data_IF_594898161152
#
_entry.id   IF_594898161152
#
_cell.length_a   1.000
_cell.length_b   1.000
_cell.length_c   1.000
_cell.angle_alpha   90.00
_cell.angle_beta   90.00
_cell.angle_gamma   90.00
#
_symmetry.space_group_name_H-M   'P 1'
#
loop_
_entity.id
_entity.type
_entity.pdbx_description
1 polymer ?
#
# COMPACT_ATOMS: atom_id res chain seq x y z
N UNK A 1 61.61 60.34 -46.81
CA UNK A 1 60.74 59.16 -45.43
C UNK A 1 59.56 60.22 -44.98
N UNK A 2 58.47 59.59 -44.79
CA UNK A 2 56.88 60.35 -44.13
C UNK A 2 56.17 60.80 -45.17
N UNK A 3 55.05 59.96 -45.92
CA UNK A 3 54.65 60.50 -46.63
C UNK A 3 52.94 60.78 -45.42
N UNK A 4 52.28 61.87 -45.96
CA UNK A 4 50.80 62.04 -45.18
C UNK A 4 49.79 61.71 -46.02
N UNK A 5 49.31 60.85 -45.27
CA UNK A 5 47.84 60.54 -46.01
C UNK A 5 46.75 61.85 -45.88
N UNK A 6 45.78 61.57 -47.07
CA UNK A 6 45.33 62.80 -47.32
C UNK A 6 43.66 62.20 -46.97
N UNK A 7 42.75 63.47 -47.21
CA UNK A 7 41.36 63.64 -46.60
C UNK A 7 40.49 62.76 -47.07
N UNK A 8 40.87 61.64 -47.40
CA UNK A 8 39.87 60.39 -47.33
C UNK A 8 39.67 59.35 -46.37
N UNK A 9 38.79 59.09 -45.42
CA UNK A 9 38.68 57.94 -44.53
C UNK A 9 38.34 59.37 -42.92
N UNK A 10 37.46 59.78 -43.01
CA UNK A 10 36.81 59.56 -41.41
C UNK A 10 35.17 60.11 -41.88
N UNK A 11 34.48 58.64 -41.85
CA UNK A 11 33.34 58.64 -41.63
C UNK A 11 32.73 56.72 -42.18
N UNK A 12 33.32 56.33 -41.12
CA UNK A 12 32.54 54.89 -40.57
C UNK A 12 33.04 54.28 -39.53
N UNK A 13 33.23 54.38 -38.20
CA UNK A 13 33.30 53.98 -37.01
C UNK A 13 32.25 54.58 -36.38
N UNK A 14 31.06 54.02 -36.38
CA UNK A 14 29.81 54.76 -35.39
C UNK A 14 28.75 53.63 -35.14
N UNK A 15 29.66 51.99 -34.86
CA UNK A 15 29.16 50.98 -34.17
C UNK A 15 28.75 51.50 -32.75
N UNK A 16 28.36 51.85 -31.69
CA UNK A 16 28.00 52.05 -30.32
C UNK A 16 28.56 51.02 -29.56
N UNK A 17 29.26 50.76 -29.32
CA UNK A 17 29.41 49.70 -27.52
C UNK A 17 28.33 49.90 -27.06
N UNK A 18 27.53 49.17 -27.07
CA UNK A 18 26.61 48.40 -26.12
C UNK A 18 27.81 47.52 -25.42
N UNK A 19 27.96 48.04 -24.12
CA UNK A 19 28.22 46.99 -23.19
C UNK A 19 26.87 46.21 -23.00
N UNK A 20 26.71 44.99 -23.32
CA UNK A 20 25.50 44.36 -22.44
C UNK A 20 26.14 44.16 -21.50
N UNK A 21 25.72 44.71 -20.48
CA UNK A 21 25.43 44.29 -19.01
C UNK A 21 24.48 42.93 -18.93
N UNK A 22 25.38 41.43 -19.68
CA UNK A 22 24.77 39.98 -19.57
C UNK A 22 24.91 39.73 -18.41
N UNK A 23 24.08 40.83 -17.11
CA UNK A 23 23.13 40.30 -16.11
C UNK A 23 23.66 38.66 -15.96
N UNK A 24 24.08 38.17 -15.23
CA UNK A 24 23.84 36.60 -15.44
C UNK A 24 22.49 36.40 -15.10
N UNK A 25 21.58 35.50 -15.80
CA UNK A 25 20.26 35.37 -15.94
C UNK A 25 21.49 34.08 -14.17
N UNK A 26 20.91 34.65 -13.07
CA UNK A 26 20.72 33.83 -12.24
C UNK A 26 19.49 33.44 -11.97
N UNK A 27 18.87 32.17 -13.10
CA UNK A 27 18.56 31.34 -13.27
C UNK A 27 17.94 31.09 -12.08
N UNK A 28 17.55 31.30 -10.80
CA UNK A 28 17.20 30.72 -9.35
C UNK A 28 16.25 29.54 -10.07
N UNK A 29 16.78 28.44 -10.56
CA UNK A 29 15.68 26.94 -10.75
C UNK A 29 15.51 26.79 -9.54
N UNK A 30 14.10 26.78 -9.45
CA UNK A 30 13.39 26.42 -8.06
C UNK A 30 13.89 25.17 -7.81
N UNK A 31 13.63 24.53 -7.07
CA UNK A 31 13.68 23.52 -6.26
C UNK A 31 13.14 22.21 -7.16
N UNK A 32 13.95 21.05 -7.46
CA UNK A 32 13.60 20.03 -8.11
C UNK A 32 11.88 19.87 -7.64
N UNK A 33 11.12 19.21 -8.69
CA UNK A 33 9.76 19.01 -8.20
C UNK A 33 9.22 17.54 -8.00
N UNK A 34 9.21 17.05 -6.85
CA UNK A 34 8.55 15.69 -6.79
C UNK A 34 6.96 15.57 -6.19
N UNK A 35 6.29 15.03 -7.07
CA UNK A 35 4.81 14.79 -6.91
C UNK A 35 4.70 13.55 -6.30
N UNK A 36 4.04 13.30 -5.48
CA UNK A 36 3.85 11.99 -4.65
C UNK A 36 1.99 12.05 -4.33
N UNK A 37 2.12 11.25 -5.28
CA UNK A 37 0.61 10.58 -5.39
C UNK A 37 0.05 9.38 -4.31
N UNK A 38 -0.89 9.52 -3.50
CA UNK A 38 -1.49 8.39 -2.21
C UNK A 38 -0.58 8.76 -1.11
N UNK A 39 -1.35 9.04 -0.05
CA UNK A 39 -1.38 9.51 1.30
C UNK A 39 -0.70 8.17 2.42
N UNK A 40 -1.00 6.78 1.42
CA UNK A 40 -0.36 5.71 2.30
C UNK A 40 0.77 5.26 2.99
N UNK A 41 1.08 4.00 3.16
CA UNK A 41 2.29 3.71 4.14
C UNK A 41 3.58 4.22 2.88
N UNK A 42 3.38 3.51 1.43
CA UNK A 42 4.35 3.72 0.39
C UNK A 42 4.85 5.55 0.38
N UNK A 43 3.85 6.16 -0.03
CA UNK A 43 3.69 7.59 -0.19
C UNK A 43 3.72 8.65 0.71
N UNK A 44 3.36 8.59 1.83
CA UNK A 44 3.50 9.38 3.10
C UNK A 44 5.11 9.32 3.21
N UNK A 45 5.58 7.98 3.40
CA UNK A 45 7.00 7.17 3.54
C UNK A 45 7.94 7.93 2.48
N UNK A 46 7.84 8.18 1.44
CA UNK A 46 8.32 8.45 0.66
C UNK A 46 8.45 9.75 0.37
N UNK A 47 7.42 10.74 0.76
CA UNK A 47 6.95 11.99 0.88
C UNK A 47 8.13 12.81 1.87
N UNK A 48 7.71 12.20 3.73
CA UNK A 48 8.62 12.69 4.36
C UNK A 48 10.33 12.39 4.08
N UNK A 49 10.73 11.25 4.10
CA UNK A 49 12.28 10.96 3.33
C UNK A 49 12.74 12.03 2.64
N UNK A 50 12.16 12.26 1.38
CA UNK A 50 12.58 13.02 0.38
C UNK A 50 12.36 14.53 1.00
N UNK A 51 11.40 14.90 1.78
CA UNK A 51 11.28 16.45 2.47
C UNK A 51 12.62 16.68 3.66
N UNK A 52 12.80 15.51 4.67
CA UNK A 52 13.47 15.83 5.08
C UNK A 52 15.65 15.64 4.91
N UNK A 53 15.43 14.69 3.52
CA UNK A 53 16.70 14.91 2.87
C UNK A 53 16.89 16.37 2.46
N UNK A 54 15.93 17.36 2.13
CA UNK A 54 16.09 18.56 1.74
C UNK A 54 16.72 18.28 0.08
N UNK A 55 16.40 19.44 -0.64
CA UNK A 55 16.81 19.75 -2.00
C UNK A 55 15.71 19.53 -3.05
N UNK A 56 14.46 19.06 -2.74
CA UNK A 56 13.35 19.00 -3.52
C UNK A 56 12.33 19.90 -2.80
N UNK A 57 11.51 20.21 -3.53
CA UNK A 57 10.01 20.48 -3.66
C UNK A 57 9.20 19.61 -3.53
N UNK A 58 8.42 19.04 -2.22
CA UNK A 58 7.88 17.90 -2.40
C UNK A 58 6.04 18.17 -2.27
N UNK A 59 5.64 17.67 -3.21
CA UNK A 59 4.02 17.73 -3.02
C UNK A 59 3.17 16.42 -3.10
N UNK A 60 2.79 15.85 -1.95
CA UNK A 60 1.72 15.07 -1.53
C UNK A 60 0.08 14.81 -2.13
N UNK A 61 -0.34 14.44 -3.14
CA UNK A 61 -1.59 14.28 -3.00
C UNK A 61 -2.17 13.55 -3.00
N UNK A 62 -2.94 13.95 -1.99
CA UNK A 62 -4.02 12.50 -1.32
C UNK A 62 -5.55 13.19 -1.45
N UNK A 63 -6.68 12.18 -1.69
CA UNK A 63 -8.01 12.32 -1.44
C UNK A 63 -8.67 12.21 -0.22
N UNK A 64 -8.40 11.97 0.53
CA UNK A 64 -8.79 11.76 1.80
C UNK A 64 -7.92 12.69 2.84
N UNK A 65 -8.66 13.45 3.24
CA UNK A 65 -8.22 14.36 4.49
C UNK A 65 -7.17 13.60 5.80
N UNK A 66 -7.73 12.20 6.04
CA UNK A 66 -7.26 11.73 6.99
C UNK A 66 -6.85 9.66 6.62
N UNK A 67 -5.87 9.43 6.66
CA UNK A 67 -5.26 8.26 6.38
C UNK A 67 -5.92 6.76 7.22
N UNK A 68 -6.68 5.92 7.54
CA UNK A 68 -6.80 4.97 8.28
C UNK A 68 -6.17 3.69 7.90
N UNK A 69 -5.25 2.95 9.02
CA UNK A 69 -4.57 2.19 8.57
C UNK A 69 -5.23 0.51 7.82
N UNK A 70 -5.29 -0.08 7.32
CA UNK A 70 -5.56 -1.27 7.26
C UNK A 70 -4.86 -2.53 8.29
N UNK A 71 -3.70 -1.98 8.13
CA UNK A 71 -2.91 -2.91 9.02
C UNK A 71 -3.61 -2.59 10.47
N UNK A 72 -3.48 -3.79 11.31
CA UNK A 72 -4.43 -3.46 12.99
C UNK A 72 -5.67 -3.08 12.63
N UNK A 73 -6.48 -3.29 11.48
CA UNK A 73 -7.79 -2.72 11.25
C UNK A 73 -8.56 -4.22 11.76
N UNK A 74 -7.88 -5.77 11.99
CA UNK A 74 -8.19 -6.45 12.40
C UNK A 74 -8.81 -6.67 14.08
N UNK A 75 -7.73 -5.82 14.88
CA UNK A 75 -7.92 -5.77 15.81
C UNK A 75 -9.50 -5.09 16.61
N UNK A 76 -9.58 -3.99 15.19
CA UNK A 76 -10.90 -3.10 15.80
C UNK A 76 -11.98 -4.03 15.92
N UNK A 77 -12.11 -5.12 14.41
CA UNK A 77 -13.07 -6.00 14.42
C UNK A 77 -13.28 -7.04 15.57
N UNK A 78 -11.44 -7.41 16.44
CA UNK A 78 -11.94 -7.99 17.60
C UNK A 78 -12.05 -7.38 18.86
N UNK A 79 -12.03 -6.01 18.73
CA UNK A 79 -12.57 -5.18 19.81
C UNK A 79 -11.03 -5.02 20.47
N UNK A 80 -10.02 -4.66 20.46
CA UNK A 80 -9.10 -4.68 21.16
C UNK A 80 -8.25 -3.32 20.57
N UNK A 81 -9.00 -2.23 19.81
CA UNK A 81 -8.54 -0.99 19.82
C UNK A 81 -9.88 -0.76 18.91
N UNK A 82 -9.76 0.81 19.83
CA UNK A 82 -10.64 1.92 18.69
C UNK A 82 -10.18 2.10 17.28
N UNK A 83 -11.52 2.72 16.47
CA UNK A 83 -10.97 2.60 15.15
C UNK A 83 -10.06 4.13 14.88
N UNK A 84 -10.22 4.92 15.53
CA UNK A 84 -9.64 6.21 16.11
C UNK A 84 -8.09 6.15 16.32
N UNK A 85 -7.33 4.96 16.67
CA UNK A 85 -6.56 4.94 16.87
C UNK A 85 -5.73 4.69 15.13
N UNK A 86 -6.15 4.45 14.34
CA UNK A 86 -5.78 3.95 13.23
C UNK A 86 -6.17 5.13 12.08
N UNK A 87 -6.39 6.29 12.93
CA UNK A 87 -6.65 7.20 11.95
C UNK A 87 -5.45 8.83 11.69
N UNK A 88 -4.92 8.84 10.93
CA UNK A 88 -3.70 9.81 11.08
C UNK A 88 -4.04 10.95 10.04
N UNK A 89 -3.74 12.52 10.39
CA UNK A 89 -3.72 13.46 9.43
C UNK A 89 -2.26 13.58 8.72
N UNK A 90 -1.97 14.35 8.20
CA UNK A 90 -1.19 14.93 7.25
C UNK A 90 -0.40 15.66 8.00
N UNK A 91 -0.55 16.47 9.10
CA UNK A 91 0.24 17.46 9.84
C UNK A 91 1.52 17.36 10.55
N UNK A 92 1.68 15.87 10.61
CA UNK A 92 3.61 15.76 10.66
C UNK A 92 4.36 15.68 9.39
N UNK A 93 3.69 15.41 7.98
CA UNK A 93 4.29 15.23 7.02
C UNK A 93 4.64 17.18 6.90
N UNK A 94 3.47 17.85 6.56
CA UNK A 94 3.36 19.05 6.73
C UNK A 94 4.62 20.21 7.30
N UNK A 95 4.94 19.53 8.80
CA UNK A 95 5.57 20.31 9.54
C UNK A 95 7.02 19.79 9.06
N UNK A 96 7.22 18.26 8.44
CA UNK A 96 8.36 18.23 8.11
C UNK A 96 8.54 18.28 6.59
N UNK A 97 7.96 19.38 6.16
CA UNK A 97 8.24 20.59 4.88
C UNK A 97 7.70 19.48 3.69
N UNK A 98 6.87 18.66 3.84
CA UNK A 98 5.74 18.24 2.45
C UNK A 98 4.85 19.16 2.48
N UNK A 99 4.49 19.53 1.00
CA UNK A 99 3.06 20.34 0.69
C UNK A 99 2.18 19.36 0.78
N UNK A 100 0.95 19.25 1.36
CA UNK A 100 -0.14 18.66 1.05
C UNK A 100 -1.26 18.91 0.68
N UNK A 101 -1.62 18.19 -0.40
CA UNK A 101 -2.73 18.84 -0.94
C UNK A 101 -3.68 17.80 -1.44
N UNK A 102 -4.87 17.93 -0.76
CA UNK A 102 -6.08 17.42 -0.56
C UNK A 102 -6.97 17.38 -1.78
N UNK A 103 -7.21 16.14 -2.75
CA UNK A 103 -7.78 16.26 -3.87
C UNK A 103 -7.81 14.90 -4.54
N UNK A 104 -8.60 15.35 -5.85
CA UNK A 104 -8.37 13.49 -6.26
C UNK A 104 -7.49 13.41 -7.73
N UNK A 105 -6.34 12.95 -8.09
CA UNK A 105 -5.78 12.75 -8.92
C UNK A 105 -6.92 11.90 -10.33
N UNK A 106 -7.11 12.36 -11.27
CA UNK A 106 -7.93 11.48 -12.07
C UNK A 106 -7.33 11.16 -13.84
N UNK A 107 -6.36 11.86 -13.54
CA UNK A 107 -5.22 11.49 -14.96
C UNK A 107 -3.63 11.62 -14.72
N UNK A 108 -2.70 11.25 -15.34
CA UNK A 108 -1.65 11.28 -14.92
C UNK A 108 -0.89 11.50 -17.01
N UNK A 109 -0.55 12.44 -17.05
CA UNK A 109 0.07 13.33 -18.20
C UNK A 109 1.40 13.04 -18.66
N UNK A 110 1.67 12.06 -19.16
CA UNK A 110 3.30 11.26 -18.79
C UNK A 110 4.30 12.18 -19.87
N UNK A 111 3.94 12.65 -21.05
CA UNK A 111 4.37 13.37 -21.46
C UNK A 111 4.65 14.79 -21.17
N UNK A 112 3.41 15.12 -20.81
CA UNK A 112 3.47 16.55 -20.17
C UNK A 112 3.84 16.82 -18.72
N UNK A 113 4.60 15.86 -18.02
CA UNK A 113 5.03 15.90 -17.12
C UNK A 113 3.66 16.36 -15.87
N UNK A 114 2.24 16.15 -16.45
CA UNK A 114 1.25 16.54 -15.54
C UNK A 114 0.34 15.39 -14.90
N UNK A 115 0.05 16.08 -13.77
CA UNK A 115 -1.28 14.90 -12.82
C UNK A 115 -2.01 16.25 -12.77
N UNK A 116 -3.64 15.84 -13.67
CA UNK A 116 -4.90 16.45 -14.03
C UNK A 116 -5.83 15.93 -12.32
N UNK A 117 -6.28 16.69 -11.52
CA UNK A 117 -7.03 16.95 -10.49
C UNK A 117 -8.34 16.80 -11.44
N UNK A 118 -9.53 16.08 -10.33
CA UNK A 118 -11.08 16.37 -10.44
C UNK A 118 -11.27 17.61 -10.72
N UNK A 119 -10.46 18.74 -9.76
CA UNK A 119 -11.03 19.98 -10.09
C UNK A 119 -11.06 20.57 -11.37
N UNK A 120 -10.44 19.84 -12.42
CA UNK A 120 -9.75 20.34 -13.71
C UNK A 120 -7.89 21.38 -13.49
N UNK A 121 -7.99 21.41 -12.46
CA UNK A 121 -6.70 21.95 -11.93
C UNK A 121 -5.22 20.87 -12.47
N UNK A 122 -4.16 21.62 -12.60
CA UNK A 122 -2.70 20.36 -12.82
C UNK A 122 -1.72 20.65 -12.15
N UNK A 123 -1.35 19.73 -11.94
CA UNK A 123 0.05 20.14 -10.49
C UNK A 123 1.00 18.98 -11.70
N UNK A 124 2.03 20.21 -12.19
CA UNK A 124 3.52 19.51 -13.05
C UNK A 124 4.16 19.47 -11.90
N UNK A 125 5.19 18.05 -12.53
CA UNK A 125 6.31 17.51 -11.78
C UNK A 125 7.71 17.22 -12.26
N UNK A 126 8.88 17.64 -11.67
CA UNK A 126 10.36 16.66 -12.28
C UNK A 126 10.21 14.88 -12.53
N UNK A 127 9.62 14.48 -11.04
CA UNK A 127 9.51 13.26 -10.61
C UNK A 127 8.24 12.84 -10.12
N UNK A 128 7.60 11.98 -10.44
CA UNK A 128 6.60 11.26 -10.20
C UNK A 128 6.66 10.09 -9.04
N UNK A 129 5.56 9.62 -7.95
CA UNK A 129 5.76 8.39 -7.43
C UNK A 129 4.29 8.26 -7.22
N UNK A 130 4.48 7.24 -7.80
CA UNK A 130 2.62 6.45 -7.71
C UNK A 130 2.53 5.71 -6.75
N UNK A 131 1.62 5.58 -5.62
CA UNK A 131 1.59 4.88 -4.39
C UNK A 131 -0.24 5.15 -4.02
N UNK A 132 -1.15 4.57 -5.28
CA UNK A 132 -2.25 4.64 -5.26
C UNK A 132 -2.77 3.37 -4.29
N UNK A 133 -2.04 1.98 -3.70
CA UNK A 133 -2.63 0.99 -3.30
C UNK A 133 -2.82 -0.23 -4.30
N UNK A 134 -4.04 -0.37 -3.82
CA UNK A 134 -4.65 -1.84 -4.43
C UNK A 134 -6.14 -1.05 -5.50
N UNK A 135 -6.81 -1.80 -6.43
CA UNK A 135 -8.11 -1.56 -6.67
C UNK A 135 -8.32 -3.21 -6.26
N UNK A 136 -9.72 -3.30 -6.58
CA UNK A 136 -10.27 -4.84 -6.70
C UNK A 136 -10.43 -4.87 -8.08
N UNK A 137 -9.89 -6.34 -8.90
CA UNK A 137 -10.65 -6.80 -9.84
C UNK A 137 -12.54 -6.92 -10.01
N UNK A 138 -12.58 -5.84 -11.09
CA UNK A 138 -14.18 -6.28 -11.53
C UNK A 138 -14.64 -7.76 -11.64
N UNK A 139 -16.01 -8.34 -11.19
CA UNK A 139 -16.32 -9.44 -10.88
C UNK A 139 -15.38 -11.04 -10.77
N UNK A 140 -14.15 -10.53 -10.35
CA UNK A 140 -13.61 -11.41 -9.58
C UNK A 140 -13.83 -12.59 -8.17
N UNK A 141 -15.43 -12.24 -7.91
CA UNK A 141 -16.35 -12.91 -7.04
C UNK A 141 -17.61 -13.09 -7.92
N UNK A 142 -18.12 -13.51 -8.39
CA UNK A 142 -19.43 -13.85 -9.36
C UNK A 142 -20.16 -13.08 -8.10
N UNK A 143 -21.61 -12.30 -8.68
CA UNK A 143 -22.42 -11.70 -7.73
C UNK A 143 -21.90 -10.67 -6.41
N UNK A 144 -20.81 -10.34 -6.55
CA UNK A 144 -20.09 -9.49 -5.46
C UNK A 144 -19.44 -8.35 -6.60
N UNK A 145 -19.61 -6.99 -6.23
CA UNK A 145 -19.12 -6.11 -6.84
C UNK A 145 -19.18 -4.93 -5.27
N UNK A 146 -18.34 -3.79 -5.55
CA UNK A 146 -18.07 -2.91 -4.89
C UNK A 146 -19.54 -1.91 -4.07
N UNK A 147 -20.69 -2.09 -5.12
CA UNK A 147 -22.07 -1.53 -4.87
C UNK A 147 -22.54 -2.38 -3.88
N UNK A 148 -22.63 -3.96 -3.68
CA UNK A 148 -22.78 -4.88 -2.72
C UNK A 148 -21.68 -4.91 -1.55
N UNK A 149 -20.70 -4.31 -1.72
CA UNK A 149 -20.02 -4.14 -0.37
C UNK A 149 -20.35 -3.10 0.73
N UNK A 150 -21.66 -3.01 1.21
CA UNK A 150 -22.38 -2.59 2.10
C UNK A 150 -23.48 -3.53 2.96
N UNK A 151 -23.35 -4.99 2.37
CA UNK A 151 -24.36 -5.73 2.39
C UNK A 151 -23.13 -7.15 2.84
N UNK A 152 -22.17 -7.57 1.52
CA UNK A 152 -20.90 -8.45 2.32
C UNK A 152 -19.35 -7.49 1.86
N UNK A 153 -19.04 -6.92 3.06
CA UNK A 153 -17.87 -6.12 3.49
C UNK A 153 -16.50 -6.72 2.65
N UNK A 154 -16.04 -5.65 2.22
CA UNK A 154 -14.68 -6.35 2.07
C UNK A 154 -13.47 -6.20 3.31
N UNK A 155 -13.77 -5.20 3.71
CA UNK A 155 -12.59 -4.18 4.90
C UNK A 155 -11.46 -4.42 4.38
N UNK A 156 -10.93 -4.85 3.68
CA UNK A 156 -9.41 -4.07 2.51
C UNK A 156 -9.35 -3.04 2.33
N UNK A 157 -9.96 -2.30 2.43
CA UNK A 157 -9.57 -0.68 2.55
C UNK A 157 -10.60 -0.23 3.95
N UNK A 158 -9.80 0.12 4.81
CA UNK A 158 -9.94 0.34 6.41
C UNK A 158 -11.04 1.39 6.19
N UNK A 159 -11.27 2.02 7.40
CA UNK A 159 -12.48 2.71 7.48
C UNK A 159 -13.75 2.30 7.92
N UNK A 160 -15.28 3.05 7.16
CA UNK A 160 -16.15 2.70 7.15
C UNK A 160 -16.31 1.31 7.22
N UNK A 161 -15.67 0.61 6.19
CA UNK A 161 -16.23 -1.04 5.64
C UNK A 161 -15.54 -1.94 6.43
N UNK A 162 -14.59 -1.70 8.28
CA UNK A 162 -14.12 -2.03 9.09
C UNK A 162 -14.61 -2.50 10.17
N UNK A 163 -15.86 -0.76 10.06
CA UNK A 163 -16.55 -0.48 11.31
C UNK A 163 -18.06 -1.78 11.03
N UNK A 164 -18.38 -1.59 9.41
CA UNK A 164 -19.46 -2.07 8.87
C UNK A 164 -19.43 -3.59 9.20
N UNK A 165 -18.34 -4.21 9.08
CA UNK A 165 -17.86 -5.92 9.08
C UNK A 165 -18.23 -6.31 10.63
N UNK A 166 -17.73 -5.17 11.42
CA UNK A 166 -17.31 -5.07 12.89
C UNK A 166 -19.20 -5.68 13.80
N UNK A 167 -19.70 -4.37 13.01
CA UNK A 167 -21.15 -4.19 13.54
C UNK A 167 -21.77 -5.45 12.99
N UNK A 168 -21.90 -6.06 11.75
CA UNK A 168 -22.47 -7.16 11.45
C UNK A 168 -22.00 -8.28 12.32
N UNK A 169 -20.76 -8.68 12.35
CA UNK A 169 -20.59 -9.69 13.64
C UNK A 169 -20.36 -9.40 14.53
N UNK A 170 -21.09 -8.56 15.34
CA UNK A 170 -21.26 -8.18 16.89
C UNK A 170 -22.94 -8.34 16.92
N UNK A 171 -24.13 -8.33 15.68
CA UNK A 171 -25.14 -8.45 15.59
C UNK A 171 -25.53 -9.90 15.26
N UNK A 172 -24.72 -10.56 14.88
CA UNK A 172 -24.90 -11.76 14.32
C UNK A 172 -25.89 -12.53 15.20
N UNK A 173 -27.09 -13.40 14.75
CA UNK A 173 -27.72 -14.07 15.41
C UNK A 173 -27.01 -15.24 16.63
N UNK A 174 -27.29 -15.48 17.84
CA UNK A 174 -26.68 -16.65 17.83
C UNK A 174 -26.49 -18.16 17.62
N UNK A 175 -25.34 -18.56 16.84
CA UNK A 175 -25.34 -19.82 16.27
C UNK A 175 -24.64 -19.35 14.98
N UNK A 176 -25.11 -18.36 14.71
CA UNK A 176 -24.65 -17.58 13.34
C UNK A 176 -23.77 -18.54 12.36
N UNK A 177 -23.87 -18.43 11.36
CA UNK A 177 -22.37 -18.18 10.32
C UNK A 177 -21.72 -17.35 9.78
N UNK A 178 -20.89 -16.71 10.22
CA UNK A 178 -19.56 -16.07 9.16
C UNK A 178 -19.07 -17.07 8.09
N UNK A 179 -18.75 -16.05 7.28
CA UNK A 179 -17.88 -16.76 5.90
C UNK A 179 -16.97 -15.59 5.95
N UNK A 180 -15.86 -16.16 5.50
CA UNK A 180 -14.81 -15.22 4.60
C UNK A 180 -14.60 -15.73 3.23
N UNK A 181 -14.52 -15.27 2.40
CA UNK A 181 -14.23 -15.50 0.96
C UNK A 181 -12.96 -14.91 0.61
N UNK A 182 -11.84 -15.97 0.52
CA UNK A 182 -10.17 -15.36 0.47
C UNK A 182 -9.77 -15.21 -0.75
N UNK A 183 -8.75 -14.26 -1.05
CA UNK A 183 -8.44 -13.82 -2.43
C UNK A 183 -7.83 -14.77 -2.95
N UNK A 184 -7.49 -14.68 -4.22
CA UNK A 184 -6.20 -15.61 -5.19
C UNK A 184 -4.70 -14.57 -4.73
N UNK A 185 -3.78 -15.23 -4.96
CA UNK A 185 -2.68 -14.60 -5.21
C UNK A 185 -2.68 -13.75 -6.27
N UNK A 186 -1.55 -12.64 -6.20
CA UNK A 186 -1.05 -12.28 -5.40
C UNK A 186 -2.15 -10.94 -4.87
N UNK A 187 -1.80 -10.71 -3.30
CA UNK A 187 -3.00 -9.47 -2.64
C UNK A 187 -2.76 -8.91 -1.69
N UNK A 188 -2.97 -8.04 -1.20
CA UNK A 188 -2.51 -6.81 -0.28
C UNK A 188 -2.68 -8.08 1.58
N UNK A 189 -0.91 -7.74 1.91
CA UNK A 189 -0.72 -8.35 3.06
C UNK A 189 -1.75 -10.29 3.24
N UNK A 190 -0.75 -11.12 2.74
CA UNK A 190 -0.66 -12.24 2.88
C UNK A 190 -1.36 -13.11 3.78
N UNK A 191 -1.44 -12.74 5.68
CA UNK A 191 -1.47 -13.69 6.75
C UNK A 191 -2.63 -12.51 6.90
N UNK A 192 -3.19 -11.54 6.20
CA UNK A 192 -4.60 -10.97 7.10
C UNK A 192 -5.91 -11.23 7.57
N UNK A 193 -6.17 -12.06 5.99
CA UNK A 193 -7.63 -13.17 6.65
C UNK A 193 -7.65 -13.57 7.39
N UNK A 194 -6.28 -14.29 7.60
CA UNK A 194 -6.16 -15.59 8.89
C UNK A 194 -5.97 -14.81 10.11
N UNK A 195 -5.36 -13.47 10.17
CA UNK A 195 -5.67 -13.28 11.45
C UNK A 195 -6.60 -12.32 12.09
N UNK A 196 -7.82 -11.78 10.71
CA UNK A 196 -8.93 -11.56 10.36
C UNK A 196 -9.57 -12.93 11.21
N UNK A 197 -9.90 -13.75 11.02
CA UNK A 197 -10.36 -14.86 11.32
C UNK A 197 -9.86 -15.10 12.75
N UNK A 198 -9.05 -15.50 13.04
CA UNK A 198 -8.37 -15.54 14.62
C UNK A 198 -8.85 -14.07 15.54
N UNK A 199 -9.47 -12.79 14.84
CA UNK A 199 -9.55 -11.71 15.67
C UNK A 199 -11.27 -11.49 15.93
N UNK A 200 -11.96 -12.31 14.66
CA UNK A 200 -13.00 -12.45 14.46
C UNK A 200 -13.62 -13.63 15.52
N UNK A 201 -12.92 -14.61 15.65
CA UNK A 201 -13.07 -15.85 16.60
C UNK A 201 -12.94 -15.66 18.20
N UNK A 202 -12.23 -14.32 18.14
CA UNK A 202 -11.79 -14.12 19.71
C UNK A 202 -12.80 -13.15 20.03
N UNK A 203 -13.57 -12.32 18.92
CA UNK A 203 -14.87 -11.38 19.61
C UNK A 203 -15.97 -12.29 20.06
N UNK A 204 -16.35 -13.20 18.69
CA UNK A 204 -17.32 -13.76 19.11
C UNK A 204 -17.18 -15.14 20.05
N UNK A 205 -16.38 -15.23 20.72
CA UNK A 205 -16.46 -16.22 21.80
C UNK A 205 -16.24 -15.24 23.03
N UNK A 206 -16.93 -13.80 23.03
CA UNK A 206 -16.90 -13.47 23.71
C UNK A 206 -19.12 -13.30 24.03
N UNK A 207 -19.42 -13.20 22.82
CA UNK A 207 -20.38 -12.71 22.70
C UNK A 207 -21.31 -13.27 21.78
N UNK A 208 -21.27 -14.81 21.29
CA UNK A 208 -21.70 -15.95 20.35
C UNK A 208 -20.83 -16.98 20.49
N UNK A 209 -20.48 -17.39 21.17
CA UNK A 209 -19.51 -18.65 21.58
C UNK A 209 -20.16 -20.19 20.45
N UNK A 210 -21.35 -20.22 20.06
CA UNK A 210 -21.81 -20.92 19.18
C UNK A 210 -21.77 -20.90 18.02
N UNK A 211 -20.93 -19.81 17.49
CA UNK A 211 -20.83 -19.04 16.14
C UNK A 211 -19.78 -20.38 15.33
N UNK A 212 -20.40 -20.25 14.13
CA UNK A 212 -19.58 -21.07 13.38
C UNK A 212 -18.63 -19.92 12.07
N UNK A 213 -17.57 -19.96 11.80
CA UNK A 213 -16.71 -19.49 10.64
C UNK A 213 -16.24 -20.43 9.52
N UNK A 214 -16.82 -19.70 8.41
CA UNK A 214 -16.03 -20.85 7.51
C UNK A 214 -15.26 -20.26 6.21
N UNK A 215 -13.95 -20.44 6.31
CA UNK A 215 -13.06 -19.96 5.53
C UNK A 215 -13.22 -20.95 3.90
N UNK A 216 -13.26 -19.58 2.57
CA UNK A 216 -13.20 -20.48 1.73
C UNK A 216 -11.82 -20.18 0.51
N UNK A 217 -11.07 -20.59 0.66
CA UNK A 217 -9.71 -20.15 0.00
C UNK A 217 -9.77 -20.64 -1.53
N UNK A 218 -9.11 -19.90 -2.14
CA UNK A 218 -8.66 -20.10 -3.76
C UNK A 218 -7.71 -21.32 -4.11
N UNK A 219 -6.70 -21.25 -2.60
CA UNK A 219 -5.47 -21.90 -2.64
C UNK A 219 -5.26 -22.79 -1.51
N UNK A 220 -4.18 -23.52 -2.42
CA UNK A 220 -3.92 -24.68 -1.87
C UNK A 220 -3.40 -24.89 -0.50
N UNK A 221 -2.62 -23.55 0.02
CA UNK A 221 -2.29 -23.24 1.37
C UNK A 221 -1.95 -21.82 1.46
N UNK A 222 -1.87 -21.03 3.09
CA UNK A 222 -1.78 -20.18 3.20
C UNK A 222 -0.41 -19.24 3.91
N UNK A 223 -0.61 -17.99 4.21
CA UNK A 223 0.97 -18.05 4.80
C UNK A 223 0.67 -18.31 6.35
N UNK A 224 1.67 -18.49 6.84
CA UNK A 224 1.76 -18.79 8.20
C UNK A 224 0.50 -20.00 9.03
N UNK A 225 0.20 -21.22 7.68
CA UNK A 225 -0.57 -21.90 8.06
C UNK A 225 -1.19 -22.96 9.12
N UNK A 226 0.16 -23.45 9.53
CA UNK A 226 0.40 -24.15 10.72
C UNK A 226 0.27 -23.46 11.62
N UNK A 227 1.02 -22.41 12.24
CA UNK A 227 0.99 -21.23 13.11
C UNK A 227 -0.56 -20.88 13.83
N UNK A 228 -1.08 -20.53 12.13
CA UNK A 228 -2.89 -20.12 12.53
C UNK A 228 -3.60 -21.28 12.58
N UNK A 229 -3.66 -22.08 12.49
CA UNK A 229 -4.31 -23.71 12.58
C UNK A 229 -3.99 -23.95 14.04
N UNK A 230 -2.80 -24.17 14.35
CA UNK A 230 -2.56 -24.40 16.03
C UNK A 230 -3.04 -23.31 16.55
N UNK A 231 -3.35 -21.81 16.56
CA UNK A 231 -3.60 -21.03 16.96
C UNK A 231 -5.50 -21.29 17.34
N UNK A 232 -6.03 -21.49 16.21
CA UNK A 232 -7.58 -21.82 16.00
C UNK A 232 -7.75 -23.01 17.04
N UNK A 233 -7.04 -23.93 17.00
CA UNK A 233 -7.64 -25.12 17.67
C UNK A 233 -6.58 -24.80 19.13
N UNK A 234 -6.47 -23.82 19.79
CA UNK A 234 -6.03 -23.13 21.28
C UNK A 234 -7.17 -22.32 21.20
N UNK A 235 -7.34 -21.47 20.85
CA UNK A 235 -8.63 -20.34 21.06
C UNK A 235 -10.10 -20.54 20.30
N UNK A 236 -10.34 -21.45 19.70
CA UNK A 236 -11.45 -21.21 18.72
C UNK A 236 -12.50 -21.87 19.07
N UNK A 237 -12.18 -22.92 19.78
CA UNK A 237 -13.71 -23.98 20.26
C UNK A 237 -13.99 -24.72 19.05
N UNK A 238 -13.23 -24.39 18.39
CA UNK A 238 -13.75 -25.66 16.89
C UNK A 238 -14.66 -24.81 15.99
N UNK A 239 -14.68 -23.14 16.35
CA UNK A 239 -15.49 -22.70 15.88
C UNK A 239 -14.74 -22.60 14.13
N UNK A 240 -13.93 -22.55 13.70
CA UNK A 240 -13.35 -22.56 12.87
C UNK A 240 -12.71 -23.25 11.76
N UNK A 241 -13.10 -23.43 10.48
CA UNK A 241 -13.66 -24.61 9.57
C UNK A 241 -12.92 -23.68 7.93
N UNK A 242 -12.52 -24.22 7.48
CA UNK A 242 -11.09 -23.81 6.22
C UNK A 242 -11.64 -25.14 5.29
N UNK A 243 -11.81 -24.53 4.24
CA UNK A 243 -12.26 -25.43 2.99
C UNK A 243 -10.67 -24.59 1.78
N UNK A 244 -10.11 -25.51 0.95
CA UNK A 244 -9.44 -25.29 0.17
C UNK A 244 -9.89 -25.58 -1.26
N UNK A 245 -9.35 -25.33 -2.37
CA UNK A 245 -9.90 -25.78 -3.72
C UNK A 245 -10.65 -27.20 -4.08
N UNK A 246 -9.93 -28.18 -3.05
CA UNK A 246 -10.08 -29.52 -3.47
C UNK A 246 -11.55 -29.60 -2.73
N UNK A 247 -12.39 -28.33 -2.34
CA UNK A 247 -13.82 -28.44 -1.56
C UNK A 247 -14.82 -27.66 -2.22
N UNK A 248 -14.19 -26.95 -3.40
CA UNK A 248 -14.82 -26.18 -4.80
C UNK A 248 -14.37 -24.49 -4.31
N UNK A 249 -13.72 -24.49 -3.20
CA UNK A 249 -13.27 -23.35 -2.52
C UNK A 249 -12.76 -22.20 -3.63
N UNK A 250 -12.27 -22.75 -4.86
CA UNK A 250 -11.47 -21.83 -6.37
C UNK A 250 -12.94 -21.64 -6.95
N UNK A 251 -13.63 -21.72 -6.85
CA UNK A 251 -14.81 -21.25 -7.99
C UNK A 251 -15.75 -20.93 -6.75
N UNK A 252 -16.28 -19.67 -6.11
CA UNK A 252 -17.21 -19.31 -4.93
C UNK A 252 -17.94 -18.49 -6.17
N UNK A 253 -19.46 -18.48 -5.80
CA UNK A 253 -20.01 -17.22 -6.05
C UNK A 253 -21.08 -16.99 -4.80
N UNK A 254 -21.07 -15.65 -4.83
CA UNK A 254 -21.94 -15.07 -3.76
C UNK A 254 -23.21 -14.10 -4.01
N UNK A 255 -24.39 -14.53 -3.79
CA UNK A 255 -25.44 -13.84 -3.46
C UNK A 255 -25.70 -12.71 -2.40
N UNK A 256 -25.78 -11.70 -2.43
CA UNK A 256 -26.07 -10.88 -1.30
C UNK A 256 -26.89 -10.15 -0.93
N UNK A 257 -28.29 -10.71 -1.31
CA UNK A 257 -29.72 -10.50 -1.63
C UNK A 257 -30.15 -11.89 -0.81
N UNK A 258 -29.70 -13.13 -0.69
CA UNK A 258 -30.24 -14.51 0.11
C UNK A 258 -29.18 -14.27 1.17
N UNK A 259 -27.85 -13.84 1.57
CA UNK A 259 -26.55 -14.28 1.92
C UNK A 259 -26.21 -16.02 1.92
N UNK A 260 -26.20 -15.87 0.42
CA UNK A 260 -25.70 -17.17 0.70
C UNK A 260 -24.63 -17.39 -0.58
N UNK A 261 -23.42 -18.29 -0.16
CA UNK A 261 -22.41 -18.52 -0.45
C UNK A 261 -22.27 -19.85 -1.61
N UNK A 262 -22.30 -19.67 -2.56
CA UNK A 262 -22.66 -21.47 -4.03
C UNK A 262 -21.40 -21.32 -3.96
N UNK A 263 -20.95 -23.07 -3.76
CA UNK A 263 -19.33 -23.67 -3.67
C UNK A 263 -20.21 -25.04 -4.36
N UNK A 264 -19.40 -24.97 -6.02
CA UNK A 264 -20.02 -26.20 -6.64
C UNK A 264 -21.40 -26.14 -7.13
N UNK A 265 -22.16 -24.81 -7.11
CA UNK A 265 -23.34 -24.49 -7.50
C UNK A 265 -24.89 -24.90 -6.46
N UNK A 266 -24.34 -25.80 -4.90
CA UNK A 266 -24.84 -26.12 -3.50
C UNK A 266 -24.56 -24.36 -2.76
N UNK A 267 -26.16 -23.81 -2.14
CA UNK A 267 -26.11 -22.80 -1.74
C UNK A 267 -25.80 -22.97 -0.59
N UNK A 268 -24.95 -22.40 0.48
CA UNK A 268 -24.78 -22.29 2.01
C UNK A 268 -25.10 -21.18 2.12
N UNK A 269 -26.02 -20.97 3.16
CA UNK A 269 -26.60 -19.71 3.90
C UNK A 269 -26.06 -19.17 5.05
N UNK A 270 -25.30 -18.26 5.06
CA UNK A 270 -24.66 -17.32 5.94
C UNK A 270 -25.21 -16.30 6.67
N UNK A 271 -24.89 -15.97 7.56
CA UNK A 271 -24.92 -14.40 8.80
C UNK A 271 -24.89 -13.06 8.39
N UNK A 272 -23.31 -13.31 8.01
CA UNK A 272 -22.48 -12.43 7.68
C UNK A 272 -21.41 -12.97 6.39
N UNK A 273 -20.99 -12.44 5.52
CA UNK A 273 -20.36 -12.63 4.62
C UNK A 273 -18.76 -11.51 4.48
N UNK A 274 -17.84 -11.56 4.18
CA UNK A 274 -16.89 -11.29 4.28
C UNK A 274 -16.00 -11.64 2.87
N UNK A 275 -16.41 -10.89 2.09
CA UNK A 275 -15.60 -10.89 0.51
C UNK A 275 -14.53 -10.13 0.29
N UNK A 276 -13.45 -10.92 -0.02
CA UNK A 276 -11.93 -10.44 -0.28
C UNK A 276 -11.77 -11.00 -1.50
N UNK A 277 -12.45 -9.98 -2.55
CA UNK A 277 -11.85 -10.34 -4.08
C UNK A 277 -10.26 -10.66 -4.65
N UNK A 278 -10.12 -10.64 -5.84
CA UNK A 278 -8.80 -10.67 -6.40
C UNK A 278 -8.60 -9.23 -6.65
N UNK A 279 -7.14 -8.45 -6.50
CA UNK A 279 -6.93 -7.72 -6.27
C UNK A 279 -6.00 -6.83 -7.63
N UNK A 280 -5.67 -5.94 -7.90
CA UNK A 280 -4.84 -5.11 -8.97
C UNK A 280 -4.50 -3.90 -8.18
N UNK A 281 -3.20 -2.87 -9.37
CA UNK A 281 -3.25 -1.65 -8.91
C UNK A 281 -4.28 -0.88 -8.64
N UNK A 282 -4.07 -0.02 -8.24
CA UNK A 282 -5.22 1.15 -7.91
C UNK A 282 -5.12 1.78 -9.32
N UNK A 283 -6.59 2.11 -9.15
CA UNK A 283 -6.59 2.55 -10.82
C UNK A 283 -6.30 3.74 -11.45
N UNK A 284 -5.62 4.69 -10.73
CA UNK A 284 -4.74 5.58 -11.48
C UNK A 284 -3.57 5.38 -12.38
N UNK A 285 -3.19 3.65 -12.04
CA UNK A 285 -1.64 3.34 -12.40
C UNK A 285 -2.17 2.91 -13.44
N UNK A 286 -3.64 2.22 -13.85
CA UNK A 286 -3.94 1.86 -15.48
C UNK A 286 -4.44 3.13 -16.16
N UNK A 287 -4.76 4.04 -15.19
CA UNK A 287 -5.04 5.14 -15.96
C UNK A 287 -3.92 5.86 -16.71
N UNK A 288 -2.55 5.28 -15.87
CA UNK A 288 -1.37 6.29 -15.82
C UNK A 288 -0.55 5.64 -17.25
N UNK A 289 -1.43 4.12 -17.80
CA UNK A 289 -0.71 3.35 -18.91
C UNK A 289 0.54 2.47 -18.28
N UNK A 290 0.78 2.42 -16.34
CA UNK A 290 1.97 2.12 -16.29
C UNK A 290 2.11 0.83 -15.10
N UNK A 291 0.52 0.12 -15.61
CA UNK A 291 0.23 -1.29 -15.54
C UNK A 291 0.65 -2.37 -17.14
N UNK A 292 1.41 -3.65 -16.82
CA UNK A 292 1.33 -4.27 -17.45
C UNK A 292 0.20 -5.82 -17.57
N UNK A 293 -0.09 -6.47 -18.44
CA UNK A 293 -1.15 -7.56 -18.79
C UNK A 293 -1.63 -8.25 -17.20
N UNK A 294 -0.61 -8.13 -16.19
CA UNK A 294 -1.03 -8.95 -15.16
C UNK A 294 -2.04 -7.64 -14.21
N UNK A 295 -2.02 -6.84 -14.34
CA UNK A 295 -2.99 -5.40 -13.35
C UNK A 295 -1.51 -4.50 -12.57
N UNK A 296 -0.95 -4.98 -12.43
CA UNK A 296 0.39 -4.46 -11.87
C UNK A 296 1.34 -3.56 -12.02
N UNK A 297 2.42 -2.51 -11.81
CA UNK A 297 3.07 -1.78 -12.29
C UNK A 297 4.80 -2.35 -12.28
N UNK A 298 5.32 -2.76 -13.32
CA UNK A 298 6.46 -3.32 -13.49
C UNK A 298 7.39 -1.99 -13.14
N UNK A 299 8.44 -2.98 -12.17
CA UNK A 299 9.54 -1.69 -11.75
C UNK A 299 10.75 -2.07 -11.62
N UNK A 300 12.13 -1.37 -11.64
CA UNK A 300 13.51 -1.82 -11.84
C UNK A 300 13.44 -1.70 -9.96
N UNK A 301 13.61 -3.20 -9.86
CA UNK A 301 14.27 -3.76 -8.62
C UNK A 301 15.33 -2.77 -7.63
N UNK A 302 16.38 -2.66 -8.67
CA UNK A 302 16.78 -1.42 -7.89
C UNK A 302 16.84 -0.20 -7.55
N UNK A 303 15.71 0.45 -8.09
CA UNK A 303 15.10 1.63 -7.78
C UNK A 303 14.16 2.17 -7.60
N UNK A 304 13.08 1.03 -7.70
CA UNK A 304 11.51 1.18 -7.76
C UNK A 304 11.01 2.01 -8.85
N UNK A 305 12.05 2.66 -10.01
CA UNK A 305 11.46 3.06 -10.74
C UNK A 305 10.49 2.68 -12.20
N UNK A 306 9.38 3.13 -12.20
CA UNK A 306 8.90 1.88 -13.38
C UNK A 306 9.31 2.33 -14.51
N UNK A 307 9.19 0.48 -15.80
CA UNK A 307 9.52 0.55 -16.77
C UNK A 307 8.93 1.34 -17.46
N UNK A 308 7.73 1.72 -17.46
CA UNK A 308 7.10 2.13 -18.66
C UNK A 308 7.17 3.50 -18.65
N UNK A 309 7.96 4.39 -17.53
CA UNK A 309 8.80 5.79 -17.75
C UNK A 309 9.74 6.15 -16.80
N UNK A 310 11.10 6.54 -17.22
CA UNK A 310 12.12 6.93 -16.74
C UNK A 310 11.51 8.11 -15.36
N UNK A 311 10.70 9.15 -15.52
CA UNK A 311 10.39 9.72 -14.35
C UNK A 311 9.45 9.56 -13.50
N UNK A 312 8.97 8.18 -13.53
CA UNK A 312 7.85 7.50 -12.35
C UNK A 312 8.70 6.97 -11.67
N UNK A 313 8.16 6.71 -10.16
CA UNK A 313 8.07 5.34 -9.51
C UNK A 313 6.92 4.71 -9.10
N UNK A 314 6.45 3.45 -8.69
CA UNK A 314 5.18 2.67 -8.12
C UNK A 314 5.77 2.04 -7.15
N UNK A 315 5.47 2.54 -6.08
CA UNK A 315 5.35 1.83 -4.72
C UNK A 315 4.15 0.73 -3.75
N UNK A 316 4.73 0.53 -3.29
CA UNK A 316 3.47 -0.46 -1.96
C UNK A 316 2.55 -1.35 -2.96
N UNK A 317 1.62 -1.46 -3.06
CA UNK A 317 1.11 -2.23 -3.19
C UNK A 317 0.71 -2.47 -4.65
N UNK A 318 0.76 -1.14 -5.33
CA UNK A 318 0.29 -1.66 -7.01
C UNK A 318 1.55 -1.85 -7.92
N UNK A 319 2.93 -1.65 -6.81
CA UNK A 319 4.26 -2.34 -7.99
C UNK A 319 4.20 -3.99 -8.16
N UNK A 320 4.58 -4.60 -9.18
CA UNK A 320 5.34 -5.78 -9.35
C UNK A 320 6.45 -6.03 -9.11
N UNK A 321 6.76 -6.31 -7.51
CA UNK A 321 7.92 -5.79 -6.71
C UNK A 321 8.69 -7.60 -6.27
N UNK A 322 8.64 -8.37 -7.67
CA UNK A 322 9.26 -9.45 -7.39
C UNK A 322 8.74 -10.38 -5.87
N UNK A 323 9.86 -11.18 -5.06
CA UNK A 323 9.39 -11.32 -3.91
C UNK A 323 8.60 -11.01 -2.33
N UNK A 324 8.86 -9.61 -2.53
CA UNK A 324 7.92 -8.75 -1.16
C UNK A 324 6.55 -9.28 -1.47
N UNK A 325 5.99 -9.26 -0.01
CA UNK A 325 4.91 -9.20 0.25
C UNK A 325 4.43 -7.89 -0.62
N UNK A 326 2.78 -7.66 -0.76
CA UNK A 326 2.18 -6.37 -0.58
C UNK A 326 1.74 -6.07 0.41
N UNK A 327 2.27 -4.95 1.42
CA UNK A 327 2.49 -5.06 2.99
C UNK A 327 2.62 -3.53 3.32
N UNK A 328 2.21 -2.64 4.18
CA UNK A 328 2.96 -1.63 4.24
C UNK A 328 4.57 -1.26 4.77
N UNK A 329 4.69 -2.27 5.81
CA UNK A 329 6.37 -2.47 5.79
C UNK A 329 7.35 -2.62 4.62
N UNK A 330 6.76 -3.31 3.42
CA UNK A 330 7.52 -3.73 2.24
C UNK A 330 7.61 -2.13 1.74
N UNK A 331 5.98 -1.22 1.42
CA UNK A 331 5.84 -0.26 1.19
C UNK A 331 6.77 0.91 1.53
N UNK A 332 6.74 0.99 3.13
CA UNK A 332 7.65 1.70 3.67
C UNK A 332 9.30 1.63 3.49
N UNK A 333 9.43 0.20 2.91
CA UNK A 333 11.37 0.08 2.61
C UNK A 333 11.16 0.48 1.41
N UNK A 334 10.35 0.10 -0.15
CA UNK A 334 10.41 0.60 -1.15
C UNK A 334 10.42 2.47 -1.09
N UNK A 335 9.86 3.01 -0.18
CA UNK A 335 10.08 4.37 -0.06
C UNK A 335 11.22 4.40 0.32
N UNK A 336 12.02 4.00 0.64
CA UNK A 336 13.22 4.54 1.33
C UNK A 336 14.32 4.18 0.41
N UNK A 337 14.38 3.42 -0.32
CA UNK A 337 14.91 3.11 -1.66
C UNK A 337 14.52 4.00 -2.74
N UNK A 338 13.26 4.27 -2.76
CA UNK A 338 12.82 4.85 -4.41
C UNK A 338 13.18 6.74 -4.14
N UNK A 339 13.16 6.97 -2.69
CA UNK A 339 13.61 8.38 -2.13
C UNK A 339 15.10 8.29 -2.76
N UNK A 340 16.23 7.57 -2.03
CA UNK A 340 17.28 7.57 -2.66
C UNK A 340 17.49 7.22 -3.77
N UNK A 341 17.25 6.25 -5.04
CA UNK A 341 16.87 7.05 -6.46
C UNK A 341 16.70 8.02 -7.04
N UNK A 342 15.90 8.73 -6.89
CA UNK A 342 15.29 9.95 -7.11
C UNK A 342 16.39 10.84 -6.85
N UNK A 343 16.34 11.18 -6.05
CA UNK A 343 17.68 11.95 -5.44
C UNK A 343 19.08 11.67 -5.98
N UNK A 344 19.63 10.48 -6.36
CA UNK A 344 20.38 9.96 -7.47
C UNK A 344 20.26 10.44 -8.44
N UNK A 345 18.87 10.37 -9.29
CA UNK A 345 18.61 10.59 -10.65
C UNK A 345 18.71 11.94 -10.49
N UNK A 346 18.26 12.45 -9.56
CA UNK A 346 17.62 14.36 -10.20
C UNK A 346 19.59 14.81 -10.05
N UNK A 347 19.98 14.14 -8.91
CA UNK A 347 21.72 15.25 -8.24
C UNK A 347 22.94 14.11 -8.81
N UNK A 348 22.32 13.10 -9.83
CA UNK A 348 23.76 12.58 -10.03
C UNK A 348 24.63 11.84 -9.00
N UNK A 349 24.28 11.81 -7.69
CA UNK A 349 25.01 11.19 -6.63
C UNK A 349 24.27 10.71 -5.89
N UNK A 350 24.67 10.08 -4.69
CA UNK A 350 24.01 8.96 -3.91
C UNK A 350 23.98 7.36 -3.44
N UNK A 351 24.10 6.81 -2.50
CA UNK A 351 24.15 5.87 -2.35
C UNK A 351 22.87 5.26 -2.24
N UNK A 352 22.67 3.72 -3.01
CA UNK A 352 21.28 3.50 -2.97
C UNK A 352 21.12 2.36 -1.30
N UNK A 353 20.19 2.08 -0.95
CA UNK A 353 19.94 0.83 -0.17
C UNK A 353 20.67 -0.38 -0.73
N UNK A 354 21.26 -1.66 -0.42
CA UNK A 354 21.34 -2.62 -0.94
C UNK A 354 20.60 -3.70 -0.86
N UNK A 355 19.54 -3.24 0.14
CA UNK A 355 18.49 -4.03 0.89
C UNK A 355 16.82 -3.91 0.77
N UNK A 356 16.36 -4.58 0.75
CA UNK A 356 14.79 -4.35 1.15
C UNK A 356 14.30 -5.06 2.75
N UNK A 357 13.36 -4.83 3.56
CA UNK A 357 13.04 -5.79 4.51
C UNK A 357 11.46 -5.54 4.25
N UNK A 358 11.03 -6.54 5.18
CA UNK A 358 9.54 -6.88 5.45
C UNK A 358 9.86 -7.31 6.78
N UNK A 359 8.97 -7.06 7.81
CA UNK A 359 7.75 -7.84 8.76
C UNK A 359 6.54 -8.00 8.52
N UNK A 360 5.80 -8.97 8.88
CA UNK A 360 4.31 -9.42 8.97
C UNK A 360 3.95 -9.70 10.57
N UNK A 361 3.52 -9.39 11.65
CA UNK A 361 2.96 -9.76 12.74
C UNK A 361 1.63 -10.20 12.16
N UNK A 362 1.51 -11.40 13.09
CA UNK A 362 -0.71 -11.70 12.95
C UNK A 362 -0.50 -11.41 14.37
N UNK A 363 -1.89 -11.40 15.17
CA UNK A 363 -2.47 -11.67 16.15
C UNK A 363 -2.96 -13.26 16.18
N UNK A 364 -2.84 -14.06 16.73
CA UNK A 364 -3.59 -15.69 16.72
C UNK A 364 -5.14 -15.04 18.55
N UNK A 365 -4.15 -14.64 19.16
CA UNK A 365 -5.37 -14.24 20.84
C UNK A 365 -4.61 -13.08 21.41
N UNK A 366 -5.41 -12.19 22.10
CA UNK A 366 -4.60 -11.39 22.78
C UNK A 366 -3.79 -12.10 23.96
N UNK A 367 -1.84 -11.45 23.50
CA UNK A 367 -0.80 -12.02 24.11
C UNK A 367 -0.22 -13.23 23.54
N UNK A 368 -0.60 -13.40 22.28
CA UNK A 368 -0.30 -14.15 21.27
C UNK A 368 -0.11 -14.30 20.02
N UNK A 369 1.04 -13.77 19.40
CA UNK A 369 1.45 -13.65 18.13
C UNK A 369 2.25 -13.85 17.76
N UNK A 370 2.33 -14.18 16.45
CA UNK A 370 3.44 -14.89 15.12
C UNK A 370 3.80 -13.79 14.20
N UNK A 371 4.89 -14.20 13.64
CA UNK A 371 6.17 -12.94 12.60
C UNK A 371 5.86 -13.93 11.51
N UNK A 372 6.36 -13.37 10.56
CA UNK A 372 7.15 -13.50 9.14
C UNK A 372 7.93 -12.72 8.91
N UNK A 373 9.03 -12.74 8.92
CA UNK A 373 10.37 -11.57 8.38
C UNK A 373 11.16 -12.12 7.51
N UNK A 374 11.76 -10.57 6.12
CA UNK A 374 12.50 -11.27 5.64
C UNK A 374 13.49 -10.25 5.21
N UNK A 375 14.92 -10.70 4.72
CA UNK A 375 15.81 -9.55 4.25
C UNK A 375 15.84 -9.97 2.53
N UNK A 376 15.60 -8.88 1.63
CA UNK A 376 15.55 -9.11 0.43
C UNK A 376 16.01 -8.14 -0.61
N UNK A 377 16.80 -8.95 -1.50
CA UNK A 377 18.05 -8.06 -2.22
C UNK A 377 17.87 -7.97 -3.66
N UNK A 378 17.93 -6.65 -4.48
CA UNK A 378 17.64 -6.22 -5.90
C UNK A 378 18.61 -7.35 -6.68
N UNK A 379 17.95 -8.35 -7.55
CA UNK A 379 18.86 -8.46 -8.61
C UNK A 379 18.31 -8.24 -10.02
N UNK A 380 18.73 -8.89 -11.53
CA UNK A 380 18.44 -7.92 -12.66
C UNK A 380 16.99 -8.66 -13.00
N UNK A 381 16.61 -10.04 -12.09
CA UNK A 381 15.39 -10.51 -12.20
C UNK A 381 13.84 -10.34 -11.67
N UNK A 382 14.62 -9.16 -10.62
CA UNK A 382 13.22 -9.27 -9.51
C UNK A 382 14.03 -8.87 -7.80
N UNK A 383 13.22 -8.22 -7.22
CA UNK A 383 13.29 -8.64 -5.96
C UNK A 383 13.24 -10.06 -5.00
N UNK A 384 14.28 -10.37 -5.05
CA UNK A 384 14.69 -11.53 -4.25
C UNK A 384 14.67 -11.91 -2.91
N UNK A 385 14.40 -12.87 -2.18
CA UNK A 385 13.92 -12.77 -0.55
C UNK A 385 15.23 -13.77 -0.39
N UNK A 386 16.32 -13.29 0.60
CA UNK A 386 17.71 -14.27 0.53
C UNK A 386 17.73 -14.51 2.13
N UNK A 387 16.65 -14.18 2.83
CA UNK A 387 17.11 -14.49 4.32
C UNK A 387 15.30 -14.29 4.95
N UNK A 388 14.84 -14.98 5.65
CA UNK A 388 13.52 -15.39 6.32
C UNK A 388 13.42 -15.89 7.86
N UNK A 389 12.60 -15.12 8.69
CA UNK A 389 12.51 -15.56 9.85
C UNK A 389 10.94 -15.59 10.04
N UNK A 390 10.26 -16.91 10.18
CA UNK A 390 9.57 -17.09 10.89
C UNK A 390 8.98 -17.51 11.92
N UNK A 391 8.23 -17.42 12.78
CA UNK A 391 7.70 -18.17 14.16
C UNK A 391 7.94 -19.68 14.13
N UNK A 392 8.46 -20.19 15.07
CA UNK A 392 8.00 -21.57 14.99
C UNK A 392 7.16 -22.19 15.85
N UNK A 393 6.40 -23.34 15.02
CA UNK A 393 5.15 -23.94 15.87
C UNK A 393 4.98 -23.79 17.37
N UNK A 394 6.10 -24.41 17.76
CA UNK A 394 6.73 -24.90 19.49
C UNK A 394 7.14 -23.66 19.90
N UNK A 395 7.23 -22.22 19.90
CA UNK A 395 7.82 -21.04 20.94
C UNK A 395 6.35 -21.45 21.97
N UNK A 396 7.42 -21.07 23.72
CA UNK A 396 6.65 -20.93 24.17
C UNK A 396 5.99 -19.53 24.23
N UNK A 397 5.12 -19.84 25.31
CA UNK A 397 4.05 -18.52 25.98
C UNK A 397 4.73 -17.22 25.81
N UNK A 398 5.81 -17.22 26.89
CA UNK A 398 6.47 -16.23 27.07
C UNK A 398 6.62 -15.48 25.23
N UNK A 399 7.69 -16.65 24.77
CA UNK A 399 7.81 -16.09 23.27
C UNK A 399 6.96 -15.10 22.21
N UNK A 400 5.55 -16.01 22.66
CA UNK A 400 4.86 -15.84 22.41
C UNK A 400 4.25 -13.97 22.60
N UNK A 401 4.10 -14.05 23.74
CA UNK A 401 4.26 -12.82 24.46
C UNK A 401 4.72 -11.16 24.12
N UNK A 402 6.51 -11.85 23.66
CA UNK A 402 7.39 -10.88 23.05
C UNK A 402 6.91 -10.62 21.75
N UNK A 403 6.32 -11.29 20.76
CA UNK A 403 6.02 -11.37 19.69
C UNK A 403 4.88 -10.40 19.65
N UNK A 404 4.07 -10.65 20.32
CA UNK A 404 2.37 -9.57 20.26
C UNK A 404 3.09 -8.27 20.83
N UNK A 405 3.76 -8.22 22.22
CA UNK A 405 4.36 -6.84 22.62
C UNK A 405 5.12 -5.75 21.30
N UNK A 406 5.91 -6.29 20.29
CA UNK A 406 6.51 -6.60 19.46
C UNK A 406 5.78 -5.86 18.43
N UNK A 407 4.73 -6.51 17.81
CA UNK A 407 4.14 -6.27 17.22
C UNK A 407 2.78 -4.60 17.53
N UNK A 408 2.65 -4.64 18.85
CA UNK A 408 2.18 -3.14 19.51
C UNK A 408 3.15 -2.15 19.10
N UNK A 409 4.35 -2.08 19.53
CA UNK A 409 5.98 -1.18 19.73
C UNK A 409 5.61 -1.27 17.97
N UNK A 410 6.02 -1.78 17.32
CA UNK A 410 6.22 -1.75 15.97
C UNK A 410 5.14 -1.16 14.96
N UNK A 411 4.07 -1.01 15.76
CA UNK A 411 2.54 0.08 15.33
C UNK A 411 2.94 1.50 15.35
N UNK A 412 2.93 1.74 16.64
CA UNK A 412 3.04 2.97 17.42
C UNK A 412 4.77 3.48 16.31
N UNK A 413 6.03 2.95 16.44
CA UNK A 413 7.01 3.50 15.94
C UNK A 413 6.72 3.62 14.41
N UNK A 414 6.58 2.57 13.67
CA UNK A 414 6.16 2.70 12.06
C UNK A 414 5.19 3.35 12.08
N UNK A 415 3.93 4.40 12.51
CA UNK A 415 3.31 5.22 11.99
C UNK A 415 3.52 6.46 12.38
N UNK A 416 4.45 6.50 13.77
CA UNK A 416 5.29 7.46 14.08
C UNK A 416 5.83 8.04 12.94
N UNK A 417 6.90 7.34 12.69
CA UNK A 417 8.02 7.38 11.83
C UNK A 417 7.11 8.13 10.03
N UNK A 418 6.38 7.61 9.56
CA UNK A 418 5.34 7.81 8.17
C UNK A 418 4.58 9.13 8.65
N UNK A 419 4.36 9.17 9.53
CA UNK A 419 2.98 10.33 9.76
C UNK A 419 3.20 11.44 10.66
N UNK A 420 3.92 11.15 12.02
CA UNK A 420 5.01 12.56 12.26
C UNK A 420 3.90 12.72 13.57
#
# INVERSE_FOLDING_TARGET
>A
MRGGLTRRRILAAGAGLAVGLVAPAVRGQGLPRVLVIGGGAGGASCARTLAEAGGVAVTLLERAPRYTTCFFSNHVIGGLRPLESLQFGYEGLARAGVHVVIGEAVAAERSARLVRLATGEGLTYDRLVVSPGIDFVPDAVPGWSEDVAEIMPHAWKAGPQTLLLKRQIEAMPEGGTFALIAPPAPYRCPPAPYERVSMIAHRLNQVNPTAKILIFDPKDHFSKQTLFENGWGKYTNGMVTWFGPEFGAADIEVRPETMEVLVEGEAEKVDVCNVIPAQQAGKLTHLAGLTDATGWAPVDPFTMRSLADPNIWVLGDASAQGAMPKGAFAAHSQAQMAAAAIRRDLFGAGDLPDHYSNICWSVLAPGDAVKLGGIYVPRADGITQTESVISAAGEDAATRQATYEEAQTWYGAFTQDIFG
#
